data_IF_357149340660
#
_entry.id   IF_357149340660
#
_cell.length_a   1.000
_cell.length_b   1.000
_cell.length_c   1.000
_cell.angle_alpha   90.00
_cell.angle_beta   90.00
_cell.angle_gamma   90.00
#
_symmetry.space_group_name_H-M   'P 1'
#
loop_
_entity.id
_entity.type
_entity.pdbx_description
1 polymer ?
#
# COMPACT_ATOMS: atom_id res chain seq x y z
N UNK A 1 -1.96 -10.31 -5.69
CA UNK A 1 -0.01 -10.83 -5.56
C UNK A 1 0.74 -9.81 -5.54
N UNK A 2 1.08 -9.84 -7.38
CA UNK A 2 2.36 -9.42 -7.54
C UNK A 2 2.18 -7.59 -7.49
N UNK A 3 1.14 -7.17 -8.17
CA UNK A 3 1.10 -5.63 -7.62
C UNK A 3 1.32 -5.25 -6.56
N UNK A 4 0.26 -5.98 -5.63
CA UNK A 4 0.86 -5.48 -4.05
C UNK A 4 2.26 -5.90 -3.56
N UNK A 5 2.76 -6.63 -3.93
CA UNK A 5 4.83 -7.18 -3.74
C UNK A 5 5.61 -6.12 -4.42
N UNK A 6 5.18 -5.82 -5.54
CA UNK A 6 5.51 -4.60 -6.42
C UNK A 6 5.29 -3.20 -5.16
N UNK A 7 4.19 -2.55 -5.15
CA UNK A 7 4.72 -1.68 -4.27
C UNK A 7 4.62 -1.72 -2.66
N UNK A 8 4.76 -3.47 -2.28
CA UNK A 8 5.50 -3.32 -1.07
C UNK A 8 6.69 -3.16 -0.83
N UNK A 9 7.59 -3.19 -2.03
CA UNK A 9 8.76 -3.24 -2.52
C UNK A 9 9.05 -1.82 -2.25
N UNK A 10 8.45 -1.00 -3.24
CA UNK A 10 8.08 0.77 -3.36
C UNK A 10 8.10 1.16 -2.29
N UNK A 11 7.06 1.15 -1.46
CA UNK A 11 6.90 1.73 -0.15
C UNK A 11 7.86 1.30 0.96
N UNK A 12 9.08 -0.04 1.01
CA UNK A 12 9.90 -0.14 1.93
C UNK A 12 11.07 0.64 1.29
N UNK A 13 11.43 1.08 0.17
CA UNK A 13 12.10 1.50 -0.67
C UNK A 13 12.12 3.43 0.31
N UNK A 14 10.89 3.50 -0.47
CA UNK A 14 10.75 5.33 0.24
C UNK A 14 10.80 5.05 2.14
N UNK A 15 10.28 4.19 2.59
CA UNK A 15 10.75 4.19 4.13
C UNK A 15 11.95 4.23 4.56
N UNK A 16 12.84 3.13 4.09
CA UNK A 16 14.10 2.89 4.29
C UNK A 16 15.01 3.51 3.72
N UNK A 17 15.14 4.23 2.43
CA UNK A 17 15.90 5.03 1.25
C UNK A 17 17.11 3.59 0.96
N UNK A 18 17.04 2.40 1.27
CA UNK A 18 18.05 1.42 1.32
C UNK A 18 17.12 0.10 -0.40
N UNK A 19 18.06 0.24 -1.14
CA UNK A 19 18.05 -0.73 -2.45
C UNK A 19 17.69 -2.31 -1.45
N UNK A 20 18.33 -2.61 -0.57
CA UNK A 20 18.39 -4.10 0.03
C UNK A 20 17.04 -4.34 0.56
N UNK A 21 16.52 -3.36 1.36
CA UNK A 21 15.86 -3.80 2.53
C UNK A 21 14.15 -3.61 1.41
N UNK A 22 14.28 -3.13 0.63
CA UNK A 22 13.14 -2.87 -0.78
C UNK A 22 13.09 -4.43 -1.56
N UNK A 23 14.42 -5.08 -1.61
CA UNK A 23 14.39 -6.16 -2.42
C UNK A 23 13.88 -7.27 -1.61
N UNK A 24 14.58 -7.35 -0.20
CA UNK A 24 14.09 -8.04 1.04
C UNK A 24 12.59 -8.31 1.04
N UNK A 25 11.91 -6.71 1.55
CA UNK A 25 10.39 -6.73 1.28
C UNK A 25 9.79 -7.78 0.57
N UNK A 26 10.07 -7.62 -0.84
CA UNK A 26 9.37 -7.97 -2.12
C UNK A 26 9.36 -8.95 -2.17
N UNK A 27 10.61 -9.72 -1.54
CA UNK A 27 10.94 -11.17 -1.66
C UNK A 27 9.65 -12.28 -0.66
N UNK A 28 9.51 -11.36 0.76
CA UNK A 28 8.87 -12.11 1.71
C UNK A 28 7.37 -11.85 1.35
N UNK A 29 6.98 -10.55 0.25
CA UNK A 29 5.32 -10.55 0.29
C UNK A 29 5.36 -11.17 -0.98
N UNK A 30 6.06 -11.90 -2.06
CA UNK A 30 5.78 -12.42 -2.92
C UNK A 30 5.66 -14.12 -2.01
N UNK A 31 6.15 -14.54 -1.30
CA UNK A 31 6.11 -16.01 -0.66
C UNK A 31 5.11 -16.44 0.63
N UNK A 32 4.80 -15.21 1.09
CA UNK A 32 3.79 -15.27 2.02
C UNK A 32 2.56 -15.91 2.28
N UNK A 33 2.78 -17.30 2.91
CA UNK A 33 1.40 -17.98 2.85
C UNK A 33 0.45 -17.54 3.37
N UNK A 34 0.37 -15.99 4.17
CA UNK A 34 -1.14 -15.67 4.63
C UNK A 34 -1.59 -14.70 3.29
N UNK A 35 -0.87 -14.21 2.44
CA UNK A 35 -1.29 -13.28 1.48
C UNK A 35 -1.40 -14.41 0.50
N UNK A 36 -0.89 -15.43 -0.02
CA UNK A 36 -1.10 -16.46 -1.42
C UNK A 36 -2.55 -17.15 -0.82
N UNK A 37 -2.71 -17.14 0.52
CA UNK A 37 -4.48 -18.17 0.89
C UNK A 37 -5.27 -17.00 -0.06
N UNK A 38 -5.32 -15.80 0.32
CA UNK A 38 -6.33 -14.68 -0.02
C UNK A 38 -6.09 -13.77 -1.20
N UNK A 39 -4.63 -15.04 -2.50
CA UNK A 39 -4.60 -14.23 -3.75
C UNK A 39 -3.92 -15.28 -4.64
N UNK A 40 -5.12 -16.75 -4.11
CA UNK A 40 -4.52 -17.79 -4.96
C UNK A 40 -5.15 -17.55 -6.74
N UNK A 41 -4.94 -18.06 -7.50
CA UNK A 41 -5.08 -18.30 -9.17
C UNK A 41 -6.74 -18.99 -8.91
N UNK A 42 -7.63 -18.65 -9.06
CA UNK A 42 -9.33 -19.00 -9.06
C UNK A 42 -10.28 -18.34 -7.62
N UNK A 43 -9.65 -17.97 -6.54
CA UNK A 43 -9.43 -17.22 -5.58
C UNK A 43 -10.34 -15.64 -5.55
N UNK A 44 -11.66 -15.84 -6.16
CA UNK A 44 -12.38 -14.11 -6.43
C UNK A 44 -12.71 -13.73 -5.02
N UNK A 45 -11.97 -13.52 -4.36
CA UNK A 45 -11.88 -12.75 -3.11
C UNK A 45 -11.54 -11.08 -3.15
N UNK A 46 -12.65 -10.49 -2.58
CA UNK A 46 -12.60 -9.07 -2.54
C UNK A 46 -10.64 -8.88 -1.77
N UNK A 47 -10.63 -9.29 -1.14
CA UNK A 47 -9.34 -9.45 -0.33
C UNK A 47 -7.96 -9.24 -1.23
N UNK A 48 -8.40 -10.34 -2.48
CA UNK A 48 -6.95 -10.39 -3.61
C UNK A 48 -6.67 -8.75 -4.11
N UNK A 49 -7.72 -7.92 -4.66
CA UNK A 49 -7.29 -6.84 -5.03
C UNK A 49 -7.58 -5.92 -3.70
N UNK A 50 -7.87 -5.94 -3.18
CA UNK A 50 -7.95 -4.88 -1.69
C UNK A 50 -6.87 -4.33 -1.29
N UNK A 51 -5.57 -5.97 -0.88
CA UNK A 51 -4.39 -6.03 -0.41
C UNK A 51 -3.43 -4.71 -1.47
N UNK A 52 -3.56 -4.92 -2.74
CA UNK A 52 -3.02 -3.89 -3.63
C UNK A 52 -2.93 -2.52 -3.89
N UNK A 53 -4.24 -2.02 -3.73
CA UNK A 53 -5.01 -1.21 -3.06
C UNK A 53 -4.49 -0.71 -2.09
N UNK A 54 -4.15 -1.08 -0.93
CA UNK A 54 -4.22 -0.73 0.38
C UNK A 54 -2.43 -0.20 0.32
N UNK A 55 -1.78 -1.65 -0.26
CA UNK A 55 -0.42 -1.01 -0.53
C UNK A 55 0.46 0.35 -1.49
N UNK A 56 -0.83 0.41 -2.05
CA UNK A 56 -0.65 1.62 -3.56
C UNK A 56 -0.91 2.70 -2.79
N UNK A 57 -2.29 2.51 -1.97
CA UNK A 57 -2.62 3.94 -1.48
C UNK A 57 -1.43 4.34 0.00
N UNK A 58 -0.72 3.89 0.50
CA UNK A 58 -0.01 4.17 1.45
C UNK A 58 1.60 4.17 0.84
N UNK A 59 2.24 3.69 -0.20
CA UNK A 59 2.61 4.07 -1.21
C UNK A 59 2.97 5.64 -1.75
N UNK A 60 1.71 6.23 -1.99
CA UNK A 60 1.90 7.50 -2.46
C UNK A 60 1.42 8.67 -1.54
N UNK A 61 0.53 7.80 -0.48
CA UNK A 61 0.86 8.81 0.70
C UNK A 61 2.47 9.03 1.42
N UNK A 62 2.62 8.53 1.79
CA UNK A 62 4.34 8.38 2.23
C UNK A 62 5.26 9.04 1.23
N UNK A 63 4.81 8.62 0.26
CA UNK A 63 5.66 10.08 -1.36
C UNK A 63 4.87 11.30 -1.06
N UNK A 64 3.31 11.65 -0.97
CA UNK A 64 3.45 13.21 -0.67
C UNK A 64 3.63 13.61 0.29
N UNK A 65 4.23 13.48 1.54
CA UNK A 65 4.79 13.73 2.44
C UNK A 65 6.01 13.36 2.78
N UNK A 66 7.07 13.84 1.59
CA UNK A 66 8.19 14.00 1.39
C UNK A 66 8.39 15.07 0.79
N UNK A 67 8.39 15.57 0.16
CA UNK A 67 8.52 17.16 -0.52
C UNK A 67 7.60 18.10 -0.85
N UNK A 68 8.01 18.93 -0.76
CA UNK A 68 6.61 19.97 -1.44
C UNK A 68 6.23 20.34 -2.49
N UNK A 69 7.03 19.70 -3.55
CA UNK A 69 6.67 19.45 -4.83
C UNK A 69 5.38 18.02 -5.26
N UNK A 70 5.77 17.34 -4.14
CA UNK A 70 5.02 15.84 -4.41
C UNK A 70 3.32 15.78 -3.77
N UNK A 71 2.36 17.22 -4.12
CA UNK A 71 1.16 17.29 -4.02
C UNK A 71 0.65 16.24 -4.79
N UNK A 72 1.16 16.01 -5.85
CA UNK A 72 0.47 15.76 -6.93
C UNK A 72 -0.25 13.87 -7.02
N UNK A 73 1.22 13.31 -6.04
CA UNK A 73 0.79 12.16 -5.36
C UNK A 73 -0.01 11.66 -3.99
N UNK A 74 -0.07 12.65 -3.45
CA UNK A 74 -1.46 12.91 -2.65
C UNK A 74 -2.73 12.72 -3.56
N UNK A 75 -3.04 13.69 -4.72
CA UNK A 75 -4.08 13.15 -5.40
C UNK A 75 -4.76 11.63 -5.19
N UNK A 76 -3.00 11.45 -6.30
CA UNK A 76 -3.39 9.97 -6.37
C UNK A 76 -3.75 8.75 -5.40
N UNK A 77 -2.91 8.98 -4.66
CA UNK A 77 -3.64 8.49 -3.35
C UNK A 77 -4.76 8.34 -2.88
N UNK A 78 -5.33 9.94 -2.80
CA UNK A 78 -7.10 9.77 -2.83
C UNK A 78 -7.46 9.13 -3.77
N UNK A 79 -7.34 9.10 -4.90
CA UNK A 79 -8.23 8.02 -5.88
C UNK A 79 -8.16 6.50 -5.70
N UNK A 80 -6.75 6.33 -5.26
CA UNK A 80 -6.26 5.03 -4.82
C UNK A 80 -7.21 4.27 -3.93
N UNK A 81 -7.03 5.34 -2.86
CA UNK A 81 -8.36 5.00 -1.41
C UNK A 81 -9.77 4.96 -1.89
N UNK A 82 -10.17 5.97 -2.78
CA UNK A 82 -11.20 5.86 -3.20
C UNK A 82 -11.83 4.63 -3.75
N UNK A 83 -10.77 3.78 -4.57
CA UNK A 83 -10.62 2.60 -5.15
C UNK A 83 -11.67 1.57 -4.00
N UNK A 84 -10.15 1.88 -3.17
CA UNK A 84 -10.11 0.70 -1.73
C UNK A 84 -11.27 0.75 -1.38
N UNK A 85 -11.77 1.73 -0.74
CA UNK A 85 -13.53 1.74 -0.65
C UNK A 85 -14.16 1.13 -1.38
N UNK A 86 -14.29 1.18 -2.52
CA UNK A 86 -15.15 0.45 -3.47
C UNK A 86 -14.81 -0.85 -3.33
N UNK A 87 -13.66 -1.36 -2.88
CA UNK A 87 -13.12 -2.69 -3.04
C UNK A 87 -13.16 -3.39 -2.03
N UNK A 88 -13.30 -3.00 -1.01
CA UNK A 88 -13.16 -3.71 0.43
C UNK A 88 -13.85 -2.76 1.63
N UNK A 89 -14.27 -3.17 2.79
CA UNK A 89 -14.56 -3.30 4.17
C UNK A 89 -13.30 -2.56 4.82
N UNK A 90 -12.23 -3.09 4.98
CA UNK A 90 -11.63 -2.73 5.89
C UNK A 90 -10.77 -1.10 5.64
N UNK A 91 -11.40 -0.55 4.39
CA UNK A 91 -11.23 1.09 4.47
C UNK A 91 -10.93 2.04 5.52
N UNK A 92 -11.39 1.86 6.47
CA UNK A 92 -11.56 2.32 7.73
C UNK A 92 -10.13 1.99 8.57
N UNK A 93 -9.57 1.16 8.13
CA UNK A 93 -8.10 0.83 8.74
C UNK A 93 -7.30 1.65 8.25
N UNK A 94 -6.99 1.86 6.83
CA UNK A 94 -6.62 2.93 6.00
C UNK A 94 -6.68 4.40 6.04
N UNK A 95 -7.65 4.93 6.39
CA UNK A 95 -8.18 6.32 6.97
C UNK A 95 -7.56 6.71 8.04
N UNK A 96 -7.89 5.75 9.42
CA UNK A 96 -7.92 5.89 10.49
C UNK A 96 -5.94 6.01 10.50
N UNK A 97 -5.13 4.98 9.88
CA UNK A 97 -4.15 4.86 10.33
C UNK A 97 -3.49 6.15 9.43
N UNK A 98 -3.62 7.11 8.19
CA UNK A 98 -3.40 7.88 7.50
C UNK A 98 -4.02 9.10 8.81
N UNK A 99 -5.17 8.99 9.66
CA UNK A 99 -5.03 10.18 10.01
C UNK A 99 -4.31 10.41 11.31
N UNK A 100 -3.89 8.87 11.46
CA UNK A 100 -3.46 9.08 13.10
C UNK A 100 -1.48 9.72 12.46
N UNK A 101 -1.43 9.04 11.33
CA UNK A 101 0.13 9.44 10.83
C UNK A 101 -0.10 10.93 10.80
N UNK A 102 -0.34 11.59 9.96
CA UNK A 102 -0.85 13.23 9.58
C UNK A 102 -1.31 13.78 11.04
N UNK A 103 -1.48 13.51 12.08
CA UNK A 103 -2.14 13.80 13.28
C UNK A 103 -0.27 14.15 14.20
N UNK A 104 0.51 13.02 13.99
CA UNK A 104 1.80 13.03 14.77
C UNK A 104 2.98 13.63 14.01
N UNK A 105 2.49 14.32 12.52
CA UNK A 105 3.40 14.95 11.99
C UNK A 105 3.69 16.07 12.32
N UNK A 106 2.17 17.01 13.07
CA UNK A 106 1.59 18.41 13.39
C UNK A 106 2.29 18.25 15.01
#
# INVERSE_FOLDING_TARGET
GAVATAFTGLLSYEVTRSADAAVASTFFMAILPAHLMRSVAGGYDNESIAISAIVATFYFWVRSTRDSSSWPSGIVAGLLYTYMVAAWGGYIFVLNLIGIHATVLI
#
